data_IF_600378151427
#
_entry.id   IF_600378151427
#
_cell.length_a   1.000
_cell.length_b   1.000
_cell.length_c   1.000
_cell.angle_alpha   90.00
_cell.angle_beta   90.00
_cell.angle_gamma   90.00
#
_symmetry.space_group_name_H-M   'P 1'
#
loop_
_entity.id
_entity.type
_entity.pdbx_description
1 polymer ?
#
# COMPACT_ATOMS: atom_id res chain seq x y z
N UNK A 1 8.36 -33.98 6.94
CA UNK A 1 8.19 -32.42 6.41
C UNK A 1 9.99 -32.31 5.97
N UNK A 2 9.76 -32.09 4.46
CA UNK A 2 11.48 -31.85 4.24
C UNK A 2 11.87 -30.77 5.22
N UNK A 3 13.22 -30.64 5.87
CA UNK A 3 14.00 -29.42 6.72
C UNK A 3 14.08 -28.54 5.55
N UNK A 4 13.95 -27.21 5.69
CA UNK A 4 14.14 -25.93 4.96
C UNK A 4 15.33 -25.99 4.32
N UNK A 5 16.92 -26.47 3.72
CA UNK A 5 17.30 -25.82 3.87
C UNK A 5 17.99 -24.63 3.59
N UNK A 6 18.73 -24.21 4.79
CA UNK A 6 19.18 -22.72 4.84
C UNK A 6 20.12 -23.25 3.50
N UNK A 7 19.71 -21.62 2.47
CA UNK A 7 20.94 -21.38 1.15
C UNK A 7 22.51 -21.63 2.00
N UNK A 8 23.45 -21.89 1.63
CA UNK A 8 24.76 -21.67 1.71
C UNK A 8 25.18 -20.24 2.03
N UNK A 9 24.59 -19.36 1.42
CA UNK A 9 24.45 -17.63 1.38
C UNK A 9 23.58 -17.22 1.48
N UNK A 10 22.80 -16.78 2.76
CA UNK A 10 22.06 -16.25 2.89
C UNK A 10 22.12 -14.14 1.57
N UNK A 11 20.81 -14.55 0.64
CA UNK A 11 20.72 -13.43 0.30
C UNK A 11 19.57 -12.48 0.49
N UNK A 12 19.53 -11.34 0.66
CA UNK A 12 18.15 -9.97 0.65
C UNK A 12 17.68 -10.03 -0.34
N UNK A 13 17.09 -9.54 -0.86
CA UNK A 13 15.87 -9.48 -2.06
C UNK A 13 15.32 -10.47 -2.50
N UNK A 14 14.55 -11.01 -1.77
CA UNK A 14 14.11 -12.24 -2.28
C UNK A 14 12.48 -11.49 -3.03
N UNK A 15 11.94 -10.95 -3.01
CA UNK A 15 10.99 -10.88 -4.09
C UNK A 15 11.58 -9.74 -5.53
N UNK A 16 12.62 -9.39 -5.13
CA UNK A 16 13.49 -8.75 -6.50
C UNK A 16 13.99 -10.06 -7.37
N UNK A 17 14.28 -10.99 -6.72
CA UNK A 17 14.62 -11.83 -7.33
C UNK A 17 13.70 -13.45 -7.89
N UNK A 18 12.56 -12.83 -6.96
CA UNK A 18 11.64 -14.17 -7.69
C UNK A 18 11.28 -14.73 -8.78
N UNK A 19 10.93 -15.80 -8.85
CA UNK A 19 10.43 -16.58 -10.81
C UNK A 19 9.57 -15.94 -10.76
N UNK A 20 9.41 -14.99 -12.06
CA UNK A 20 8.57 -14.17 -12.86
C UNK A 20 7.90 -15.29 -13.50
N UNK A 21 8.13 -16.49 -13.60
CA UNK A 21 6.81 -17.39 -14.53
C UNK A 21 6.03 -17.84 -13.57
N UNK A 22 6.03 -17.68 -12.32
CA UNK A 22 5.18 -17.82 -11.42
C UNK A 22 3.77 -16.23 -11.56
N UNK A 23 2.80 -16.79 -11.22
CA UNK A 23 2.19 -15.29 -10.96
C UNK A 23 2.32 -14.50 -10.00
N UNK A 24 2.70 -15.76 -9.17
CA UNK A 24 2.55 -14.89 -7.60
C UNK A 24 4.08 -13.94 -7.58
N UNK A 25 5.22 -14.99 -8.24
CA UNK A 25 6.46 -13.82 -8.51
C UNK A 25 6.13 -12.98 -9.59
N UNK A 26 5.47 -12.90 -10.78
CA UNK A 26 5.52 -12.01 -11.43
C UNK A 26 4.71 -10.81 -10.81
N UNK A 27 3.79 -10.72 -9.80
CA UNK A 27 2.84 -9.53 -9.48
C UNK A 27 3.89 -9.07 -8.41
N UNK A 28 4.65 -9.48 -7.20
CA UNK A 28 5.59 -9.66 -6.21
C UNK A 28 6.50 -8.61 -6.51
N UNK A 29 7.02 -9.37 -7.99
CA UNK A 29 8.48 -8.40 -8.59
C UNK A 29 7.62 -7.33 -9.50
N UNK A 30 6.53 -6.85 -10.26
CA UNK A 30 6.10 -5.96 -10.79
C UNK A 30 5.90 -4.71 -9.40
N UNK A 31 5.38 -5.09 -7.85
CA UNK A 31 5.00 -4.31 -6.69
C UNK A 31 6.33 -3.67 -6.35
N UNK A 32 7.03 -4.96 -5.96
CA UNK A 32 8.56 -4.47 -5.58
C UNK A 32 9.34 -3.54 -6.73
N UNK A 33 9.07 -3.44 -7.77
CA UNK A 33 9.69 -2.20 -8.49
C UNK A 33 9.04 -1.31 -8.54
N UNK A 34 7.53 -0.87 -8.95
CA UNK A 34 7.18 0.35 -8.60
C UNK A 34 6.99 0.91 -6.88
N UNK A 35 7.08 0.13 -6.33
CA UNK A 35 7.57 1.14 -4.89
C UNK A 35 8.85 1.69 -4.94
N UNK A 36 9.72 0.40 -5.66
CA UNK A 36 11.22 0.87 -5.04
C UNK A 36 11.40 2.49 -6.51
N UNK A 37 11.05 2.21 -7.50
CA UNK A 37 11.11 3.61 -8.33
C UNK A 37 10.52 4.54 -7.70
N UNK A 38 9.21 4.60 -6.95
CA UNK A 38 9.03 5.87 -6.04
C UNK A 38 9.36 6.45 -5.32
N UNK A 39 10.55 5.45 -4.84
CA UNK A 39 11.54 5.89 -3.67
C UNK A 39 12.92 6.44 -4.26
N UNK A 40 12.52 6.35 -5.72
CA UNK A 40 13.97 6.90 -6.33
C UNK A 40 15.36 6.07 -6.86
N UNK A 41 14.53 4.58 -6.51
CA UNK A 41 15.20 3.53 -7.23
C UNK A 41 15.81 2.63 -6.46
N UNK A 42 16.17 1.19 -6.88
CA UNK A 42 16.13 -0.01 -5.97
C UNK A 42 17.73 0.86 -5.33
N UNK A 43 18.80 1.08 -6.33
CA UNK A 43 20.28 1.36 -6.17
C UNK A 43 20.34 2.42 -4.66
N UNK A 44 19.33 3.38 -4.86
CA UNK A 44 19.12 4.48 -4.13
C UNK A 44 18.70 3.97 -2.97
N UNK A 45 18.43 2.67 -2.63
CA UNK A 45 17.43 2.68 -1.12
C UNK A 45 19.07 2.12 -0.37
N UNK A 46 18.51 1.97 1.38
CA UNK A 46 19.44 1.51 1.92
C UNK A 46 18.33 0.16 2.14
N UNK A 47 19.88 -1.08 2.42
CA UNK A 47 19.17 -2.15 2.84
C UNK A 47 17.72 -2.44 3.91
N UNK A 48 18.21 -1.55 4.93
CA UNK A 48 16.86 -1.09 5.47
C UNK A 48 15.37 -0.93 4.86
N UNK A 49 15.30 -0.06 3.95
CA UNK A 49 14.25 0.13 3.10
C UNK A 49 14.05 -1.10 2.46
N UNK A 50 15.01 -1.23 1.54
CA UNK A 50 14.80 -2.53 0.78
C UNK A 50 13.87 -3.72 1.58
N UNK A 51 14.94 -3.95 2.82
CA UNK A 51 13.71 -5.02 3.58
C UNK A 51 12.19 -4.84 4.40
N UNK A 52 11.86 -3.46 4.54
CA UNK A 52 11.15 -3.34 5.10
C UNK A 52 9.76 -3.35 3.79
N UNK A 53 10.07 -2.60 2.33
CA UNK A 53 9.34 -2.61 1.20
C UNK A 53 9.15 -4.28 1.00
N UNK A 54 9.47 -5.16 1.37
CA UNK A 54 9.72 -6.57 1.43
C UNK A 54 8.58 -7.34 2.38
N UNK A 55 8.42 -6.82 3.32
CA UNK A 55 7.65 -6.66 4.49
C UNK A 55 6.22 -6.36 4.33
N UNK A 56 6.61 -4.98 3.58
CA UNK A 56 5.20 -4.10 3.24
C UNK A 56 4.25 -5.46 2.38
N UNK A 57 5.13 -5.79 1.06
CA UNK A 57 4.15 -5.94 -0.41
C UNK A 57 3.92 -8.04 0.83
N UNK A 58 4.82 -8.52 1.19
CA UNK A 58 4.18 -9.78 2.05
C UNK A 58 3.11 -9.13 3.09
N UNK A 59 2.61 -8.72 3.65
CA UNK A 59 1.58 -8.16 4.09
C UNK A 59 0.83 -7.67 3.07
N UNK A 60 0.50 -7.04 2.49
CA UNK A 60 -0.11 -6.23 1.69
C UNK A 60 -1.06 -7.76 0.67
N UNK A 61 -0.14 -8.79 0.28
CA UNK A 61 -0.44 -10.11 -0.16
C UNK A 61 -1.38 -10.65 0.98
N UNK A 62 -0.77 -11.15 1.65
CA UNK A 62 -1.83 -11.72 3.25
C UNK A 62 -3.21 -10.73 3.10
N UNK A 63 -2.96 -9.52 3.15
CA UNK A 63 -4.08 -9.01 3.63
C UNK A 63 -5.12 -9.19 2.23
N UNK A 64 -5.29 -8.59 1.54
CA UNK A 64 -5.37 -8.95 0.04
C UNK A 64 -5.95 -10.91 0.31
N UNK A 65 -5.60 -11.70 0.33
CA UNK A 65 -6.00 -12.95 0.40
C UNK A 65 -7.30 -13.49 1.49
N UNK A 66 -7.04 -12.02 2.65
CA UNK A 66 -8.02 -12.29 4.05
C UNK A 66 -8.66 -11.57 3.19
N UNK A 67 -9.34 -10.73 2.57
CA UNK A 67 -9.93 -9.54 1.95
C UNK A 67 -11.23 -10.58 1.21
N UNK A 68 -10.11 -11.60 0.29
CA UNK A 68 -10.87 -12.38 -0.76
C UNK A 68 -11.75 -13.46 -0.44
N UNK A 69 -11.22 -14.51 0.93
CA UNK A 69 -11.98 -15.02 1.49
C UNK A 69 -13.51 -14.39 2.41
N UNK A 70 -13.01 -12.92 2.49
CA UNK A 70 -14.22 -12.41 2.56
C UNK A 70 -15.01 -12.33 1.83
N UNK A 71 -14.68 -11.87 0.27
CA UNK A 71 -15.67 -11.58 -0.93
C UNK A 71 -16.38 -13.08 -1.50
N UNK A 72 -15.53 -13.95 -1.03
CA UNK A 72 -15.97 -15.36 -1.46
C UNK A 72 -17.22 -16.05 -0.59
N UNK A 73 -17.44 -14.76 0.72
CA UNK A 73 -18.03 -15.49 1.33
C UNK A 73 -17.46 -16.14 2.46
N UNK A 74 -16.64 -16.70 2.78
CA UNK A 74 -15.89 -17.44 3.60
C UNK A 74 -15.44 -16.84 5.13
N UNK A 75 -16.49 -16.28 5.43
CA UNK A 75 -16.55 -15.49 6.71
C UNK A 75 -15.51 -16.31 8.20
N UNK A 76 -15.88 -17.63 7.92
CA UNK A 76 -15.15 -18.42 9.06
C UNK A 76 -13.83 -18.42 8.67
N UNK A 77 -13.22 -18.15 7.70
CA UNK A 77 -11.76 -18.32 7.19
C UNK A 77 -10.73 -17.26 7.49
N UNK A 78 -11.87 -15.74 8.02
CA UNK A 78 -11.52 -15.04 8.46
C UNK A 78 -11.36 -14.24 9.59
N UNK A 79 -9.59 -14.10 9.97
CA UNK A 79 -9.42 -13.54 11.27
C UNK A 79 -9.38 -11.89 11.15
N UNK A 80 -10.33 -11.10 12.34
CA UNK A 80 -9.94 -9.80 12.16
C UNK A 80 -9.32 -9.04 13.48
N UNK A 81 -8.62 -10.26 13.69
CA UNK A 81 -7.59 -9.72 14.96
C UNK A 81 -5.99 -9.96 14.24
N UNK A 82 -5.52 -10.64 14.00
CA UNK A 82 -5.14 -10.24 12.81
C UNK A 82 -4.48 -9.65 11.51
N UNK A 83 -6.08 -9.50 11.29
CA UNK A 83 -5.65 -9.05 9.83
C UNK A 83 -5.66 -7.17 10.54
N UNK A 84 -6.44 -7.13 11.47
CA UNK A 84 -5.82 -5.17 12.01
C UNK A 84 -4.68 -5.26 12.22
N UNK A 85 -3.85 -6.56 13.25
CA UNK A 85 -2.22 -6.17 13.53
C UNK A 85 -1.57 -6.40 12.08
N UNK A 86 -1.84 -6.57 11.07
CA UNK A 86 -1.13 -6.92 10.14
C UNK A 86 -1.75 -5.57 8.83
N UNK A 87 -2.86 -4.93 9.01
CA UNK A 87 -2.66 -3.66 8.70
C UNK A 87 -2.27 -2.44 9.64
N UNK A 88 -2.40 -2.75 10.28
CA UNK A 88 -1.46 -1.37 11.43
C UNK A 88 0.21 -1.52 11.19
N UNK A 89 0.64 -2.89 11.36
CA UNK A 89 2.15 -3.08 10.74
C UNK A 89 2.68 -2.60 9.04
N UNK A 90 1.57 -2.85 8.31
CA UNK A 90 1.60 -2.44 6.90
C UNK A 90 2.01 -1.11 6.98
N UNK A 91 1.02 -0.37 7.64
CA UNK A 91 0.78 1.44 7.84
C UNK A 91 2.12 1.80 8.53
N UNK A 92 2.42 1.11 9.51
CA UNK A 92 3.93 1.38 10.38
C UNK A 92 4.75 1.58 9.37
N UNK A 93 4.97 0.18 8.42
CA UNK A 93 5.88 0.12 7.48
C UNK A 93 6.07 1.39 6.43
N UNK A 94 5.20 2.00 5.96
CA UNK A 94 4.64 2.92 4.94
C UNK A 94 5.12 4.12 5.31
N UNK A 95 4.75 4.82 6.63
CA UNK A 95 5.08 5.90 7.30
C UNK A 95 6.63 5.82 7.42
N UNK A 96 7.06 4.72 7.61
CA UNK A 96 8.68 5.38 7.92
C UNK A 96 9.85 5.05 6.61
N UNK A 97 9.14 4.51 5.51
CA UNK A 97 9.36 4.46 4.21
C UNK A 97 9.53 6.14 3.83
N UNK A 98 8.48 6.66 4.23
CA UNK A 98 8.49 8.07 3.99
C UNK A 98 7.18 8.74 3.27
N UNK A 99 6.19 7.38 2.76
CA UNK A 99 4.95 7.40 2.40
C UNK A 99 4.53 8.56 3.82
N UNK A 100 4.10 9.60 3.26
CA UNK A 100 3.23 10.70 4.06
C UNK A 100 1.64 10.62 3.63
N UNK A 101 1.12 10.97 4.54
CA UNK A 101 -0.25 11.25 3.97
C UNK A 101 -0.30 12.60 3.96
N UNK A 102 -0.40 12.65 2.05
CA UNK A 102 -0.59 14.06 1.36
C UNK A 102 -2.19 14.01 2.23
N UNK A 103 -1.88 15.42 2.99
CA UNK A 103 -3.43 15.77 3.15
C UNK A 103 -4.01 16.44 2.21
N UNK A 104 -5.43 16.01 1.79
CA UNK A 104 -5.71 16.55 0.92
C UNK A 104 -6.08 18.35 0.88
N UNK A 105 -5.90 19.12 -0.07
CA UNK A 105 -6.03 20.64 0.44
C UNK A 105 -7.49 20.16 0.45
N UNK A 106 -7.99 20.95 1.72
CA UNK A 106 -8.92 21.38 2.02
C UNK A 106 -9.41 22.97 1.71
N UNK A 107 -10.18 23.25 0.47
CA UNK A 107 -10.68 24.08 -0.40
C UNK A 107 -10.52 25.30 1.07
N UNK A 108 -9.99 26.25 0.43
CA UNK A 108 -9.49 27.37 1.50
C UNK A 108 -10.66 28.18 1.83
N UNK A 109 -10.26 28.60 2.97
CA UNK A 109 -11.93 29.01 3.39
C UNK A 109 -12.51 30.11 2.17
N UNK A 110 -11.42 30.70 1.92
CA UNK A 110 -11.94 31.57 0.70
C UNK A 110 -12.85 30.99 -0.33
N UNK A 111 -12.33 29.60 -1.11
CA UNK A 111 -12.82 29.12 -1.83
C UNK A 111 -14.37 28.15 -1.25
N UNK A 112 -14.93 27.94 -0.77
CA UNK A 112 -15.88 28.06 0.55
C UNK A 112 -16.54 29.44 0.63
N UNK A 113 -16.35 30.39 0.37
CA UNK A 113 -16.60 31.62 1.13
C UNK A 113 -16.96 32.02 -1.01
N UNK A 114 -16.49 31.70 -1.88
CA UNK A 114 -17.00 32.34 -3.19
C UNK A 114 -17.37 31.24 -3.77
N UNK A 115 -17.51 29.84 -3.30
CA UNK A 115 -18.66 29.27 -3.61
C UNK A 115 -20.26 29.50 -3.35
N UNK A 116 -20.72 29.73 -1.84
CA UNK A 116 -21.68 30.66 -1.30
C UNK A 116 -22.00 31.57 -1.95
N UNK A 117 -20.81 32.42 -2.17
CA UNK A 117 -20.95 33.89 -2.89
C UNK A 117 -21.57 33.95 -4.22
N UNK A 118 -21.30 32.73 -4.83
CA UNK A 118 -21.35 32.83 -6.44
C UNK A 118 -22.79 31.85 -6.48
N UNK A 119 -23.12 30.78 -5.57
CA UNK A 119 -24.67 30.42 -4.93
C UNK A 119 -25.71 31.68 -4.89
N UNK A 120 -25.39 32.26 -3.94
CA UNK A 120 -26.34 33.63 -3.91
C UNK A 120 -26.45 34.61 -4.80
N UNK A 121 -25.20 34.97 -6.13
CA UNK A 121 -25.66 35.61 -6.65
C UNK A 121 -26.45 34.74 -7.47
N UNK A 122 -26.07 33.56 -8.23
CA UNK A 122 -27.19 32.58 -9.51
C UNK A 122 -28.62 32.83 -8.53
N UNK A 123 -28.95 32.78 -7.81
CA UNK A 123 -30.55 33.13 -6.89
C UNK A 123 -31.37 34.33 -7.32
N UNK A 124 -30.37 35.33 -6.97
CA UNK A 124 -30.34 36.82 -7.43
C UNK A 124 -30.80 37.05 -8.53
N UNK A 125 -30.32 36.92 -9.44
CA UNK A 125 -30.67 36.86 -11.18
C UNK A 125 -31.71 35.95 -11.61
N UNK A 126 -32.67 34.84 -10.72
CA UNK A 126 -33.82 33.68 -11.36
C UNK A 126 -34.69 34.55 -10.49
N UNK A 127 -34.51 35.57 -9.54
CA UNK A 127 -36.01 36.24 -9.39
C UNK A 127 -36.18 37.51 -9.74
N UNK A 128 -35.80 37.85 -10.79
CA UNK A 128 -36.15 39.32 -11.35
C UNK A 128 -36.33 39.42 -12.44
#
# INVERSE_FOLDING_TARGET
MPKPSVPEKFRPGYIGEMDRRTKLGAIMQARWQEVTEDLGGPDRLSYAQRSLIERALWLEYWLQAQEASLGEGRIQDFDPGQWVQAANSLQGIFSRLGLERRSRDVKDITDYLDSKARRGRSQKVAHG
#
